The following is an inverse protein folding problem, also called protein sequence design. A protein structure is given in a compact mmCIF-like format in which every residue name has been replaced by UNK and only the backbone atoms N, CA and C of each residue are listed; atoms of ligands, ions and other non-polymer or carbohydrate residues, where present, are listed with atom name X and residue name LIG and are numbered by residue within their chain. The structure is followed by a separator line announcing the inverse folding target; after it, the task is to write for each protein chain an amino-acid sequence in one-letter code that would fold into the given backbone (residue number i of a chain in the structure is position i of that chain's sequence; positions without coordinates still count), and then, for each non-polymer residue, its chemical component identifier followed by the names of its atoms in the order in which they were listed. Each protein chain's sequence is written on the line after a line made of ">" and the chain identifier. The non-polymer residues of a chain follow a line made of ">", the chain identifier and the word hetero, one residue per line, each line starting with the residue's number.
data_IF_824969987051
#
_entry.id   IF_824969987051
#
_cell.length_a   1.000
_cell.length_b   1.000
_cell.length_c   1.000
_cell.angle_alpha   90.00
_cell.angle_beta   90.00
_cell.angle_gamma   90.00
#
_symmetry.space_group_name_H-M   'P 1'
#
loop_
_entity.id
_entity.type
_entity.pdbx_description
1 polymer ?
#
# COMPACT_ATOMS: atom_id res chain seq x y z
N UNK A 1 13.42 -48.20 -24.53
CA UNK A 1 12.47 -47.18 -25.70
C UNK A 1 11.24 -46.16 -25.20
N UNK A 2 11.48 -45.26 -24.80
CA UNK A 2 10.13 -43.99 -24.55
C UNK A 2 10.47 -42.87 -24.14
N UNK A 3 10.62 -42.72 -25.56
CA UNK A 3 10.70 -40.68 -26.30
C UNK A 3 10.33 -40.06 -24.55
N UNK A 4 11.61 -39.09 -24.02
CA UNK A 4 11.64 -38.00 -24.64
C UNK A 4 10.01 -37.21 -24.79
N UNK A 5 10.15 -36.64 -23.59
CA UNK A 5 9.18 -35.35 -23.71
C UNK A 5 9.65 -34.18 -23.69
N UNK A 6 10.53 -33.54 -24.96
CA UNK A 6 11.19 -31.86 -24.79
C UNK A 6 10.21 -31.11 -24.18
N UNK A 7 10.45 -30.15 -23.44
CA UNK A 7 10.18 -28.76 -22.96
C UNK A 7 9.18 -28.29 -24.39
N UNK A 8 7.87 -27.76 -23.63
CA UNK A 8 7.40 -26.74 -24.37
C UNK A 8 6.66 -26.39 -22.97
N UNK A 9 7.50 -25.36 -21.96
CA UNK A 9 7.70 -24.26 -21.41
C UNK A 9 8.11 -23.20 -21.90
N UNK A 10 7.28 -22.63 -22.98
CA UNK A 10 7.36 -21.14 -23.37
C UNK A 10 6.18 -20.37 -22.77
N UNK A 11 6.51 -19.78 -21.79
CA UNK A 11 6.35 -18.80 -20.97
C UNK A 11 5.89 -17.36 -21.67
N UNK A 12 4.70 -17.25 -22.26
CA UNK A 12 4.78 -15.94 -22.91
C UNK A 12 4.66 -14.55 -21.69
N UNK A 13 5.98 -14.46 -21.62
CA UNK A 13 5.79 -12.72 -21.37
C UNK A 13 6.87 -11.83 -20.93
N UNK A 14 7.42 -11.90 -22.45
CA UNK A 14 8.28 -11.19 -22.82
C UNK A 14 7.83 -10.43 -24.22
N UNK A 15 7.15 -9.13 -24.62
CA UNK A 15 7.44 -8.59 -25.36
C UNK A 15 8.74 -8.54 -26.05
N UNK A 16 9.33 -8.87 -26.74
CA UNK A 16 10.52 -8.63 -27.57
C UNK A 16 10.53 -7.70 -27.87
N UNK A 17 11.61 -6.50 -27.86
CA UNK A 17 11.59 -5.05 -28.80
C UNK A 17 10.93 -5.15 -30.03
N UNK A 18 11.26 -5.59 -30.42
CA UNK A 18 10.74 -6.50 -31.94
C UNK A 18 9.24 -6.45 -32.24
N UNK A 19 8.75 -6.84 -30.95
CA UNK A 19 6.90 -6.58 -30.61
C UNK A 19 6.36 -5.13 -30.39
N UNK A 20 7.30 -4.71 -29.33
CA UNK A 20 6.93 -3.35 -29.44
C UNK A 20 7.27 -2.46 -30.32
N UNK A 21 7.83 -2.61 -30.83
CA UNK A 21 8.45 -1.86 -32.20
C UNK A 21 6.96 -2.15 -33.32
N UNK A 22 7.18 -3.35 -33.17
CA UNK A 22 5.37 -3.65 -34.16
C UNK A 22 4.42 -3.41 -34.15
N UNK A 23 3.99 -3.04 -32.46
CA UNK A 23 3.42 -2.18 -31.91
C UNK A 23 3.10 -0.86 -32.33
N UNK A 24 4.45 -0.19 -32.25
CA UNK A 24 4.42 1.09 -32.54
C UNK A 24 4.36 1.27 -34.11
N UNK A 25 4.47 0.22 -34.95
CA UNK A 25 4.30 0.72 -36.24
C UNK A 25 3.04 0.45 -36.24
N UNK A 26 2.02 -0.17 -35.77
CA UNK A 26 0.91 -0.42 -36.28
C UNK A 26 -0.02 0.90 -35.81
N UNK A 27 0.47 1.58 -34.72
CA UNK A 27 -0.39 2.99 -34.66
C UNK A 27 -0.03 3.95 -34.99
N UNK A 28 1.14 3.98 -35.80
CA UNK A 28 1.81 5.08 -36.77
C UNK A 28 1.17 4.50 -38.23
N UNK A 29 -0.10 5.33 -38.57
CA UNK A 29 -0.74 4.71 -39.38
C UNK A 29 -0.61 5.55 -40.89
N UNK A 30 0.09 6.91 -40.63
CA UNK A 30 1.10 7.67 -41.83
C UNK A 30 2.31 7.42 -42.11
N UNK A 31 2.91 6.90 -41.06
CA UNK A 31 4.55 6.32 -40.93
C UNK A 31 5.25 7.87 -41.05
N UNK A 32 4.47 8.81 -40.50
CA UNK A 32 5.98 9.96 -40.03
C UNK A 32 6.61 10.04 -38.85
N UNK A 33 6.67 8.94 -37.92
CA UNK A 33 7.54 8.32 -36.87
C UNK A 33 7.00 8.73 -35.46
N UNK A 34 6.25 9.49 -35.83
CA UNK A 34 4.99 9.39 -34.34
C UNK A 34 3.87 9.33 -34.46
N UNK A 35 3.39 9.10 -33.17
CA UNK A 35 1.57 8.89 -32.98
C UNK A 35 1.15 10.02 -32.58
N UNK A 36 0.33 10.32 -33.45
CA UNK A 36 -0.77 10.92 -33.20
C UNK A 36 -1.99 10.87 -32.03
N UNK A 37 -3.06 12.13 -31.58
CA UNK A 37 -3.83 12.04 -30.74
C UNK A 37 -4.79 10.46 -31.32
N UNK A 38 -5.18 11.36 -32.78
CA UNK A 38 -6.31 10.62 -34.06
C UNK A 38 -5.68 8.84 -33.89
N UNK A 39 -4.53 8.72 -34.32
CA UNK A 39 -4.51 7.67 -34.66
C UNK A 39 -4.43 6.52 -33.33
N UNK A 40 -3.30 7.15 -32.63
CA UNK A 40 -4.08 6.42 -30.96
C UNK A 40 -5.47 6.24 -30.65
N UNK A 41 -6.64 6.87 -30.43
CA UNK A 41 -7.97 7.04 -30.11
C UNK A 41 -8.37 5.54 -31.14
N UNK A 42 -7.81 6.00 -32.98
CA UNK A 42 -8.57 5.42 -33.92
C UNK A 42 -8.48 4.04 -34.05
N UNK A 43 -7.15 3.55 -32.95
CA UNK A 43 -6.59 1.97 -33.06
C UNK A 43 -7.28 1.82 -31.96
N UNK A 44 -7.01 2.00 -30.82
CA UNK A 44 -8.31 1.73 -29.54
C UNK A 44 -9.38 1.54 -29.42
N UNK A 45 -10.08 2.23 -30.17
CA UNK A 45 -11.95 2.28 -30.50
C UNK A 45 -12.02 1.07 -31.19
N UNK A 46 -11.15 0.43 -32.01
CA UNK A 46 -11.09 -0.62 -32.81
C UNK A 46 -11.42 -1.91 -31.98
N UNK A 47 -12.49 -2.77 -32.17
CA UNK A 47 -11.99 -4.24 -31.42
C UNK A 47 -10.85 -5.32 -31.94
N UNK A 48 -10.00 -5.35 -30.70
CA UNK A 48 -9.26 -6.91 -31.46
C UNK A 48 -7.96 -6.43 -32.20
N UNK A 49 -7.49 -5.10 -32.49
CA UNK A 49 -6.23 -4.95 -32.67
C UNK A 49 -5.28 -4.18 -31.91
N UNK A 50 -5.40 -3.88 -31.12
CA UNK A 50 -4.15 -3.00 -29.47
C UNK A 50 -4.08 -4.45 -28.52
N UNK A 51 -4.28 -5.43 -28.55
CA UNK A 51 -4.26 -6.24 -27.46
C UNK A 51 -4.91 -6.27 -26.29
N UNK A 52 -5.78 -5.17 -26.09
CA UNK A 52 -6.74 -5.17 -25.33
C UNK A 52 -8.11 -5.72 -25.35
N UNK A 53 -8.94 -6.21 -24.53
CA UNK A 53 -9.71 -7.55 -24.07
C UNK A 53 -11.62 -6.93 -24.79
N UNK A 54 -10.99 -5.02 -24.94
CA UNK A 54 -12.62 -4.54 -24.87
C UNK A 54 -11.93 -3.73 -26.08
N UNK A 55 -12.63 -2.56 -27.06
CA UNK A 55 -12.58 -1.57 -26.79
C UNK A 55 -12.70 -0.57 -25.85
N UNK A 56 -11.89 0.45 -26.36
CA UNK A 56 -11.84 1.84 -25.23
C UNK A 56 -12.83 2.82 -25.67
N UNK A 57 -13.19 3.04 -24.74
CA UNK A 57 -14.01 4.86 -24.98
C UNK A 57 -13.11 5.84 -25.30
N UNK A 58 -13.31 6.61 -26.35
CA UNK A 58 -12.77 7.75 -26.81
C UNK A 58 -12.06 8.67 -25.86
N UNK A 59 -12.73 9.00 -24.59
CA UNK A 59 -12.34 9.37 -23.43
C UNK A 59 -11.38 8.76 -23.12
N UNK A 60 -11.53 7.50 -22.49
CA UNK A 60 -10.37 6.55 -21.96
C UNK A 60 -9.10 6.50 -22.24
N UNK A 61 -8.91 6.07 -23.98
CA UNK A 61 -7.82 6.16 -24.74
C UNK A 61 -7.02 7.86 -25.05
N UNK A 62 -8.30 9.04 -25.19
CA UNK A 62 -7.66 10.30 -24.68
C UNK A 62 -6.61 10.92 -23.69
N UNK A 63 -6.90 10.19 -22.24
CA UNK A 63 -6.56 10.26 -21.02
C UNK A 63 -5.31 9.22 -21.06
N UNK A 64 -5.08 8.25 -21.68
CA UNK A 64 -4.14 7.10 -21.59
C UNK A 64 -2.98 7.56 -22.42
N UNK A 65 -3.25 8.06 -23.84
CA UNK A 65 -2.41 9.46 -24.63
C UNK A 65 -1.96 10.49 -23.60
N UNK A 66 -2.54 11.08 -23.12
CA UNK A 66 -2.33 12.52 -21.94
C UNK A 66 -1.09 11.95 -21.16
N UNK A 67 -1.12 10.78 -20.86
CA UNK A 67 -0.33 9.70 -19.48
C UNK A 67 0.78 9.07 -20.49
N UNK A 68 1.31 9.35 -21.39
CA UNK A 68 2.58 8.65 -22.22
C UNK A 68 3.10 10.33 -22.87
N UNK A 69 2.68 11.04 -23.36
CA UNK A 69 3.02 12.59 -24.05
C UNK A 69 3.39 13.05 -22.64
N UNK A 70 4.49 12.98 -22.56
CA UNK A 70 5.32 13.72 -20.90
C UNK A 70 6.04 14.93 -21.63
N UNK A 71 6.63 15.10 -22.83
CA UNK A 71 6.91 16.59 -22.99
C UNK A 71 5.78 17.89 -23.19
N UNK A 72 4.26 17.04 -23.36
CA UNK A 72 3.03 17.75 -23.71
C UNK A 72 3.13 18.45 -25.63
N UNK A 73 4.00 17.58 -26.17
CA UNK A 73 4.22 18.28 -27.29
C UNK A 73 2.82 17.72 -28.76
N UNK A 74 2.14 17.27 -28.05
CA UNK A 74 0.74 16.52 -28.77
C UNK A 74 1.05 15.45 -29.48
N UNK A 75 2.00 14.92 -29.61
CA UNK A 75 2.55 13.31 -30.40
C UNK A 75 3.03 12.45 -29.26
N UNK A 76 3.25 11.38 -29.80
CA UNK A 76 3.85 10.16 -29.01
C UNK A 76 5.36 10.23 -30.10
N UNK A 77 6.07 10.18 -29.29
CA UNK A 77 7.43 9.81 -29.74
C UNK A 77 8.12 8.08 -29.47
N UNK A 78 8.64 7.19 -30.52
CA UNK A 78 8.71 6.18 -30.39
C UNK A 78 8.71 5.39 -28.07
N UNK A 79 9.81 6.35 -27.64
CA UNK A 79 10.25 6.46 -26.37
C UNK A 79 9.03 6.51 -25.32
N UNK A 80 8.35 7.41 -25.96
CA UNK A 80 7.11 8.03 -25.04
C UNK A 80 5.87 7.01 -25.07
N UNK A 81 5.52 6.05 -26.34
CA UNK A 81 5.22 5.01 -26.54
C UNK A 81 5.50 3.88 -25.74
N UNK A 82 6.48 2.82 -26.24
CA UNK A 82 6.87 1.79 -25.54
C UNK A 82 7.13 1.56 -24.58
N UNK A 83 7.53 2.31 -23.75
CA UNK A 83 7.39 1.96 -21.77
C UNK A 83 6.75 1.92 -21.16
N UNK A 84 5.37 2.94 -21.80
CA UNK A 84 4.38 3.27 -20.88
C UNK A 84 3.25 1.65 -21.27
N UNK A 85 3.26 1.81 -22.96
CA UNK A 85 2.50 0.74 -23.14
C UNK A 85 2.85 -0.28 -23.06
N UNK A 86 4.25 -1.17 -22.56
CA UNK A 86 4.86 -2.21 -22.16
C UNK A 86 4.24 -2.41 -20.43
N UNK A 87 3.89 -1.12 -19.83
CA UNK A 87 3.65 -1.49 -18.24
C UNK A 87 2.21 -1.32 -18.23
N UNK A 88 1.16 -0.91 -19.37
CA UNK A 88 0.11 -1.01 -19.64
C UNK A 88 -0.35 -2.60 -20.06
N UNK A 89 0.07 -3.30 -21.05
CA UNK A 89 0.12 -4.04 -21.09
C UNK A 89 0.17 -5.47 -20.28
N UNK A 90 1.51 -5.54 -19.30
CA UNK A 90 1.58 -5.76 -18.25
C UNK A 90 0.75 -6.19 -17.62
N UNK A 91 -0.31 -4.81 -17.09
CA UNK A 91 -1.07 -4.48 -15.68
C UNK A 91 -2.41 -5.11 -16.33
N UNK A 92 -2.42 -4.83 -17.57
CA UNK A 92 -4.14 -5.57 -18.51
C UNK A 92 -4.22 -7.16 -18.09
N UNK A 93 -2.81 -7.24 -18.45
CA UNK A 93 -2.88 -9.19 -18.24
C UNK A 93 -2.74 -9.15 -16.76
N UNK A 94 -2.35 -8.94 -15.96
CA UNK A 94 -2.14 -8.78 -14.17
C UNK A 94 -4.10 -8.83 -14.24
N UNK A 95 -4.34 -7.69 -14.42
CA UNK A 95 -6.10 -7.52 -14.24
C UNK A 95 -6.57 -8.83 -14.70
N UNK A 96 -6.49 -9.61 -15.78
CA UNK A 96 -7.01 -11.03 -16.40
C UNK A 96 -6.46 -11.70 -15.77
N UNK A 97 -5.35 -12.03 -15.36
CA UNK A 97 -5.42 -13.15 -14.14
C UNK A 97 -5.76 -12.93 -12.78
N UNK A 98 -6.33 -11.97 -11.97
CA UNK A 98 -6.96 -11.67 -10.87
C UNK A 98 -8.54 -11.89 -11.37
N UNK A 99 -8.95 -11.25 -12.83
CA UNK A 99 -10.63 -12.07 -12.63
C UNK A 99 -10.80 -13.68 -12.80
N UNK A 100 -9.58 -14.84 -13.42
CA UNK A 100 -9.52 -15.70 -13.14
C UNK A 100 -9.45 -16.08 -11.50
N UNK A 101 -9.16 -15.44 -10.64
CA UNK A 101 -8.93 -15.77 -9.27
C UNK A 101 -10.10 -15.73 -8.44
N UNK A 102 -10.85 -14.83 -8.98
CA UNK A 102 -12.53 -14.39 -8.81
C UNK A 102 -13.47 -15.93 -9.50
N UNK A 103 -13.01 -16.09 -10.80
CA UNK A 103 -13.24 -17.31 -11.09
C UNK A 103 -14.07 -18.34 -10.59
N UNK A 104 -12.48 -18.64 -10.10
CA UNK A 104 -11.64 -19.57 -9.69
C UNK A 104 -12.57 -20.28 -7.83
N UNK A 105 -13.22 -18.61 -7.25
CA UNK A 105 -13.67 -18.68 -5.88
C UNK A 105 -14.24 -20.36 -5.27
N UNK A 106 -14.28 -20.99 -4.67
CA UNK A 106 -14.34 -21.96 -4.42
C UNK A 106 -14.38 -23.35 -4.46
N UNK A 107 -13.68 -23.25 -5.72
CA UNK A 107 -12.96 -24.28 -6.30
C UNK A 107 -11.01 -24.35 -6.00
N UNK A 108 -11.15 -25.41 -4.86
CA UNK A 108 -9.40 -25.12 -4.17
C UNK A 108 -9.09 -25.98 -5.60
N UNK A 109 -9.31 -26.43 -6.27
CA UNK A 109 -8.24 -27.33 -7.36
C UNK A 109 -8.05 -26.10 -8.43
N UNK A 110 -8.73 -25.21 -8.61
CA UNK A 110 -8.14 -24.21 -9.52
C UNK A 110 -7.73 -22.65 -8.68
N UNK A 111 -8.04 -22.84 -7.67
CA UNK A 111 -7.81 -21.87 -7.08
C UNK A 111 -5.78 -21.76 -7.07
N UNK A 112 -5.52 -22.42 -6.73
CA UNK A 112 -3.80 -22.65 -6.86
C UNK A 112 -3.20 -22.00 -7.97
N UNK A 113 -3.67 -22.34 -9.17
CA UNK A 113 -3.63 -22.19 -10.97
C UNK A 113 -3.47 -20.86 -11.19
N UNK A 114 -4.82 -20.56 -10.95
CA UNK A 114 -4.67 -18.68 -10.72
C UNK A 114 -4.34 -18.09 -10.01
N UNK A 115 -3.78 -18.30 -8.65
CA UNK A 115 -2.69 -17.83 -7.97
C UNK A 115 -1.37 -17.90 -8.61
N UNK A 116 -1.07 -19.11 -8.70
CA UNK A 116 0.28 -19.00 -9.75
C UNK A 116 0.11 -17.70 -11.28
N UNK A 117 -0.69 -18.33 -11.78
CA UNK A 117 -0.84 -17.02 -12.54
C UNK A 117 -0.78 -16.09 -11.96
N UNK A 118 -1.29 -15.39 -11.20
CA UNK A 118 -1.09 -14.13 -10.86
C UNK A 118 0.72 -13.88 -10.95
N UNK A 119 0.90 -14.76 -9.70
CA UNK A 119 2.33 -14.50 -9.75
C UNK A 119 2.89 -13.84 -10.99
N UNK A 120 2.97 -15.25 -12.24
CA UNK A 120 3.78 -14.71 -13.24
C UNK A 120 3.51 -13.64 -13.68
N UNK A 121 2.13 -13.30 -13.45
CA UNK A 121 1.78 -11.82 -14.11
C UNK A 121 2.72 -10.41 -13.18
N UNK A 122 2.17 -10.43 -12.22
CA UNK A 122 2.87 -9.75 -11.34
C UNK A 122 4.20 -9.57 -11.64
N UNK A 123 5.03 -10.67 -11.77
CA UNK A 123 6.63 -10.83 -11.94
C UNK A 123 6.80 -10.03 -13.55
N UNK A 124 5.92 -10.20 -14.19
CA UNK A 124 5.88 -9.33 -15.61
C UNK A 124 5.43 -7.83 -15.32
N UNK A 125 4.49 -7.52 -14.64
CA UNK A 125 4.39 -6.49 -14.59
C UNK A 125 5.74 -5.65 -13.50
N UNK A 126 5.95 -6.01 -12.61
CA UNK A 126 7.35 -5.39 -11.85
C UNK A 126 8.48 -5.14 -12.31
N UNK A 127 8.45 -6.06 -13.42
CA UNK A 127 9.95 -5.98 -14.81
C UNK A 127 9.53 -5.01 -15.69
N UNK A 128 8.16 -4.80 -16.11
CA UNK A 128 7.96 -3.53 -16.68
C UNK A 128 8.16 -2.17 -16.43
N UNK A 129 7.44 -2.34 -14.73
CA UNK A 129 7.88 -1.11 -14.49
C UNK A 129 9.52 -0.87 -14.34
N UNK A 130 10.37 -1.97 -13.41
CA UNK A 130 11.88 -1.56 -13.38
C UNK A 130 12.72 -1.42 -14.79
N UNK A 131 11.78 -1.84 -16.20
CA UNK A 131 12.31 -1.14 -16.78
C UNK A 131 11.96 0.06 -17.56
N UNK A 132 11.01 0.95 -17.71
CA UNK A 132 10.27 1.73 -17.48
C UNK A 132 10.44 2.89 -16.02
N UNK A 133 11.83 3.35 -15.68
CA UNK A 133 11.91 3.66 -14.33
C UNK A 133 11.32 5.23 -14.05
N UNK A 134 10.28 6.49 -15.22
CA UNK A 134 9.72 7.31 -15.14
C UNK A 134 8.45 7.25 -14.59
N UNK A 135 7.81 5.33 -14.39
CA UNK A 135 6.43 4.90 -14.15
C UNK A 135 6.81 4.44 -12.26
N UNK A 136 7.93 4.90 -12.14
CA UNK A 136 8.06 4.51 -10.69
C UNK A 136 8.53 5.96 -9.55
N UNK A 137 8.15 6.05 -8.31
CA UNK A 137 8.62 7.34 -7.41
C UNK A 137 10.09 7.64 -7.96
N UNK A 138 10.34 8.68 -8.17
CA UNK A 138 11.68 8.92 -8.02
C UNK A 138 12.48 8.58 -6.90
N UNK A 139 13.82 7.85 -6.80
CA UNK A 139 14.34 7.30 -6.01
C UNK A 139 14.57 8.35 -4.59
N UNK A 140 14.53 7.69 -3.59
CA UNK A 140 14.18 8.39 -2.01
C UNK A 140 13.31 9.00 -1.90
N UNK A 141 11.70 8.97 -2.76
CA UNK A 141 10.71 9.87 -2.47
C UNK A 141 9.72 8.80 -1.21
N UNK A 142 9.75 7.90 -1.36
CA UNK A 142 9.19 6.74 -0.11
C UNK A 142 10.06 6.96 1.50
N UNK A 143 11.16 6.96 1.26
CA UNK A 143 12.11 7.47 2.46
C UNK A 143 12.47 8.69 3.09
N UNK A 144 11.87 9.63 2.36
CA UNK A 144 11.55 11.06 2.49
C UNK A 144 10.57 11.51 3.04
N UNK A 145 10.71 11.92 4.76
CA UNK A 145 9.27 13.07 5.63
C UNK A 145 8.41 13.30 4.66
N UNK A 146 9.20 13.98 3.92
CA UNK A 146 7.98 15.30 3.44
C UNK A 146 6.77 14.19 2.14
N UNK A 147 6.97 13.34 1.99
CA UNK A 147 5.98 12.42 0.82
C UNK A 147 4.81 12.25 1.96
N UNK A 148 5.07 12.12 3.30
CA UNK A 148 4.49 11.97 3.96
C UNK A 148 3.53 13.82 4.99
N UNK A 149 4.61 14.45 4.88
CA UNK A 149 4.00 15.94 5.21
C UNK A 149 3.04 16.57 4.14
N UNK A 150 3.35 16.07 2.60
CA UNK A 150 2.70 16.60 1.49
C UNK A 150 1.31 16.20 1.70
N UNK A 151 0.98 14.71 2.43
CA UNK A 151 -0.15 14.40 2.40
C UNK A 151 -1.15 15.02 3.58
N UNK A 152 -0.30 15.93 4.32
CA UNK A 152 -1.18 17.23 5.36
C UNK A 152 -1.71 17.92 4.68
N UNK A 153 -1.12 18.51 3.79
CA UNK A 153 -1.27 19.86 3.24
C UNK A 153 -2.65 19.42 2.23
N UNK A 154 -3.61 20.59 1.76
CA UNK A 154 -4.96 20.61 1.42
C UNK A 154 -4.51 20.37 -0.46
N UNK A 155 -4.95 19.93 -1.27
CA UNK A 155 -4.62 19.82 -2.61
C UNK A 155 -4.79 20.78 -3.24
N UNK A 156 -5.72 21.65 -2.63
CA UNK A 156 -6.12 22.72 -3.57
C UNK A 156 -7.20 23.70 -2.09
N UNK A 157 -7.32 24.93 -2.55
CA UNK A 157 -7.68 25.96 -1.12
C UNK A 157 -9.33 25.71 -0.74
N UNK A 158 -9.87 25.02 -1.36
CA UNK A 158 -11.06 23.97 -0.89
C UNK A 158 -11.07 22.84 -0.99
N UNK A 159 -10.11 21.98 -0.99
CA UNK A 159 -9.87 20.73 -0.82
C UNK A 159 -9.54 20.47 1.05
N UNK A 160 -10.44 19.59 1.44
CA UNK A 160 -9.98 19.19 2.55
C UNK A 160 -8.06 18.21 2.69
N UNK A 161 -7.55 18.36 3.36
CA UNK A 161 -6.25 17.86 2.95
C UNK A 161 -6.46 16.44 3.05
N UNK A 162 -5.64 15.50 2.33
CA UNK A 162 -5.88 13.96 1.77
C UNK A 162 -6.26 13.07 3.42
N UNK A 163 -4.89 13.83 4.49
CA UNK A 163 -4.76 13.44 5.73
C UNK A 163 -5.20 14.21 6.87
N UNK A 164 -5.32 13.40 7.99
CA UNK A 164 -5.26 13.85 9.43
C UNK A 164 -4.80 13.16 10.26
N UNK A 165 -3.51 13.45 11.43
CA UNK A 165 -3.09 12.68 12.32
C UNK A 165 -3.82 12.99 13.75
N UNK A 166 -4.56 11.59 14.17
CA UNK A 166 -4.84 12.17 15.63
C UNK A 166 -3.49 12.32 17.00
N UNK A 167 -3.89 13.27 17.59
CA UNK A 167 -2.96 12.96 19.15
C UNK A 167 -3.09 11.73 19.76
N UNK A 168 -1.76 11.53 20.32
CA UNK A 168 -2.16 9.99 21.46
C UNK A 168 -2.73 10.59 22.36
N UNK A 169 -2.41 11.90 23.03
CA UNK A 169 -3.39 12.19 24.09
C UNK A 169 -4.76 12.41 24.13
N UNK A 170 -5.22 12.93 22.70
CA UNK A 170 -6.78 12.39 22.43
C UNK A 170 -7.15 10.78 22.75
N UNK A 171 -6.26 9.70 22.05
CA UNK A 171 -6.72 8.31 21.84
C UNK A 171 -6.37 7.93 23.46
N UNK A 172 -5.67 8.26 24.71
CA UNK A 172 -5.51 7.97 25.54
C UNK A 172 -6.70 8.65 26.72
N UNK A 173 -7.12 9.52 26.37
CA UNK A 173 -8.42 10.43 26.58
C UNK A 173 -9.64 9.51 26.23
N UNK A 174 -9.56 9.21 25.11
CA UNK A 174 -11.13 8.71 24.97
C UNK A 174 -10.98 7.07 25.21
N UNK A 175 -9.98 6.64 25.07
CA UNK A 175 -9.88 5.07 25.60
C UNK A 175 -10.22 5.27 27.44
N UNK A 176 -10.22 6.13 27.95
CA UNK A 176 -10.15 6.19 29.45
C UNK A 176 -11.45 6.14 29.50
N UNK A 177 -12.56 7.18 28.93
CA UNK A 177 -13.71 7.33 28.68
C UNK A 177 -14.79 6.29 28.34
N UNK A 178 -14.17 5.23 27.23
CA UNK A 178 -14.38 3.99 26.55
C UNK A 178 -14.55 2.87 28.04
N UNK A 179 -13.17 3.10 28.98
CA UNK A 179 -13.00 2.23 29.63
C UNK A 179 -13.89 2.50 30.85
N UNK A 180 -14.50 3.17 31.61
CA UNK A 180 -15.23 3.79 32.73
C UNK A 180 -16.76 3.64 32.17
N UNK A 181 -16.51 3.26 30.59
CA UNK A 181 -18.30 3.38 30.55
C UNK A 181 -18.94 2.41 31.38
N UNK A 182 -19.99 2.08 31.67
CA UNK A 182 -20.88 1.35 32.42
C UNK A 182 -21.72 0.11 31.60
N UNK A 183 -22.05 0.64 30.35
CA UNK A 183 -23.01 0.32 29.48
C UNK A 183 -22.27 -0.49 28.19
N UNK A 184 -22.51 -0.90 27.32
CA UNK A 184 -22.63 -1.51 26.04
C UNK A 184 -22.88 -0.05 25.23
N UNK A 185 -23.79 0.74 25.15
CA UNK A 185 -24.74 1.74 24.65
C UNK A 185 -23.68 2.86 25.12
N UNK A 186 -23.48 3.43 25.80
CA UNK A 186 -22.36 4.05 26.11
C UNK A 186 -20.99 3.95 25.84
N UNK A 187 -20.58 2.91 25.44
CA UNK A 187 -19.10 2.75 24.56
C UNK A 187 -20.15 2.78 22.89
N UNK A 188 -20.68 2.72 22.83
CA UNK A 188 -21.29 3.06 21.04
C UNK A 188 -21.56 4.70 20.90
N UNK A 189 -21.97 5.16 21.58
CA UNK A 189 -22.23 6.47 21.96
C UNK A 189 -20.39 7.52 22.21
N UNK A 190 -19.61 6.69 22.60
CA UNK A 190 -17.74 6.94 22.88
C UNK A 190 -16.96 6.47 21.86
N UNK A 191 -17.60 5.35 20.74
CA UNK A 191 -17.00 5.16 19.25
C UNK A 191 -16.10 6.30 19.02
N UNK A 192 -15.35 6.30 18.20
CA UNK A 192 -14.28 7.36 17.37
C UNK A 192 -15.55 7.58 16.81
N UNK A 193 -15.42 8.93 16.49
CA UNK A 193 -16.20 9.53 15.34
C UNK A 193 -15.41 9.58 13.88
N UNK A 194 -16.18 9.58 12.98
CA UNK A 194 -15.72 9.55 11.13
C UNK A 194 -14.78 10.93 11.17
N UNK A 195 -13.89 10.86 10.34
CA UNK A 195 -12.36 12.27 10.74
C UNK A 195 -13.37 13.47 10.83
N UNK A 196 -14.52 13.52 9.62
CA UNK A 196 -15.29 15.29 9.15
C UNK A 196 -16.10 15.43 10.75
N UNK A 197 -16.57 14.48 11.35
CA UNK A 197 -17.37 14.70 12.13
C UNK A 197 -16.29 14.91 13.37
N UNK A 198 -15.08 14.25 14.11
CA UNK A 198 -14.41 14.65 15.13
C UNK A 198 -13.41 16.49 14.69
N UNK A 199 -13.66 16.28 13.06
CA UNK A 199 -12.87 17.77 12.92
C UNK A 199 -13.61 18.88 13.31
N UNK A 200 -15.22 18.56 13.34
CA UNK A 200 -16.34 19.82 13.53
C UNK A 200 -16.31 19.87 15.38
N UNK A 201 -16.41 18.50 15.97
CA UNK A 201 -16.70 18.58 17.23
C UNK A 201 -15.56 18.61 18.66
N UNK A 202 -14.35 18.45 17.91
CA UNK A 202 -13.22 18.05 18.86
C UNK A 202 -11.82 18.90 17.60
N UNK A 203 -11.50 19.67 17.05
CA UNK A 203 -10.98 19.77 16.13
C UNK A 203 -9.25 19.79 17.09
N UNK A 204 -9.06 19.69 18.41
CA UNK A 204 -7.73 19.88 18.71
C UNK A 204 -7.44 18.49 18.84
N UNK A 205 -8.14 17.37 18.55
CA UNK A 205 -7.91 15.87 18.55
C UNK A 205 -6.81 15.88 17.22
N UNK A 206 -5.87 16.52 16.75
CA UNK A 206 -5.43 16.78 15.26
C UNK A 206 -4.27 17.06 15.43
N UNK A 207 -3.04 16.53 15.17
CA UNK A 207 -1.53 17.01 15.02
C UNK A 207 -1.28 18.00 13.95
N UNK A 208 -0.60 18.67 13.50
CA UNK A 208 -0.39 19.08 12.47
C UNK A 208 1.39 19.14 11.75
N UNK A 209 1.28 19.44 10.60
CA UNK A 209 2.65 19.41 10.01
C UNK A 209 4.12 20.04 11.23
N UNK A 210 3.82 21.39 11.12
CA UNK A 210 4.41 21.87 12.41
C UNK A 210 4.77 21.19 13.45
N UNK A 211 3.72 20.69 14.53
CA UNK A 211 4.04 20.49 15.66
C UNK A 211 4.64 18.98 15.56
N UNK A 212 4.78 18.07 14.60
CA UNK A 212 4.59 16.90 14.26
C UNK A 212 6.48 16.88 14.05
N UNK A 213 6.80 18.13 13.26
CA UNK A 213 8.52 17.96 13.20
C UNK A 213 9.14 18.77 14.10
N UNK A 214 8.45 18.79 15.14
CA UNK A 214 8.67 19.63 16.37
C UNK A 214 8.52 18.52 17.11
N UNK A 215 8.46 17.91 17.22
CA UNK A 215 8.18 16.51 18.38
C UNK A 215 8.89 15.84 17.75
N UNK A 216 9.50 15.40 16.27
CA UNK A 216 10.67 14.77 16.10
C UNK A 216 11.64 14.39 16.24
N UNK A 217 12.39 13.50 16.86
CA UNK A 217 13.67 13.33 17.29
C UNK A 217 15.27 14.38 16.10
N UNK A 218 15.37 15.22 16.37
CA UNK A 218 16.72 15.38 15.42
C UNK A 218 17.25 14.64 15.26
N UNK A 219 18.05 14.69 14.12
CA UNK A 219 19.26 14.13 13.21
C UNK A 219 21.08 14.23 14.41
N UNK A 220 20.46 13.08 15.04
CA UNK A 220 21.79 13.07 16.05
C UNK A 220 22.99 12.32 14.90
N UNK A 221 23.83 13.46 14.41
CA UNK A 221 25.19 12.72 13.49
C UNK A 221 25.45 11.97 14.62
N UNK A 222 26.04 10.65 13.70
CA UNK A 222 26.88 9.46 13.48
C UNK A 222 26.65 8.41 13.01
N UNK A 223 27.58 7.13 13.20
CA UNK A 223 27.26 5.77 12.67
C UNK A 223 25.71 4.83 12.51
N UNK A 224 24.65 5.85 13.07
CA UNK A 224 23.40 5.29 13.50
C UNK A 224 22.10 5.55 13.13
N UNK A 225 21.28 5.37 12.47
CA UNK A 225 20.00 6.23 12.44
C UNK A 225 19.29 5.95 13.55
N UNK A 226 19.02 7.19 14.09
CA UNK A 226 18.82 8.09 15.54
C UNK A 226 17.45 8.74 15.15
N UNK A 227 16.73 8.92 13.74
CA UNK A 227 15.77 9.62 13.39
C UNK A 227 14.56 8.92 13.37
N UNK A 228 13.62 8.73 13.80
CA UNK A 228 12.36 8.74 13.58
C UNK A 228 11.39 9.82 14.13
N UNK A 229 10.00 9.51 13.28
CA UNK A 229 9.28 10.61 13.54
C UNK A 229 7.94 10.40 15.04
N UNK A 230 7.75 11.11 15.39
CA UNK A 230 6.87 11.08 16.18
C UNK A 230 5.16 10.91 15.93
N UNK A 231 5.52 9.62 15.25
CA UNK A 231 4.15 8.67 14.17
C UNK A 231 4.04 7.33 14.01
N UNK A 232 2.86 6.97 14.58
CA UNK A 232 2.38 5.42 14.83
C UNK A 232 1.55 5.49 13.20
N UNK A 233 1.32 4.62 12.48
CA UNK A 233 0.44 3.99 11.95
C UNK A 233 -0.29 2.75 12.23
N UNK A 234 -1.50 2.84 12.32
CA UNK A 234 -2.51 1.70 13.60
C UNK A 234 -2.91 1.00 11.89
N UNK A 235 -2.75 -0.08 11.54
CA UNK A 235 -3.19 -1.48 11.11
C UNK A 235 -3.85 -2.71 12.00
N UNK A 236 -4.99 -2.61 11.52
CA UNK A 236 -6.45 -3.35 12.52
C UNK A 236 -7.44 -4.10 11.78
N UNK A 237 -8.44 -4.52 12.04
CA UNK A 237 -9.52 -5.10 11.23
C UNK A 237 -10.68 -4.21 11.59
N UNK A 238 -11.57 -3.99 10.17
CA UNK A 238 -13.24 -3.57 10.35
C UNK A 238 -13.95 -4.36 11.19
N UNK A 239 -14.41 -4.09 11.98
CA UNK A 239 -15.44 -4.89 12.87
C UNK A 239 -16.61 -5.19 12.45
N UNK A 240 -17.31 -4.01 12.10
CA UNK A 240 -18.74 -4.03 11.23
C UNK A 240 -18.29 -3.09 9.49
N UNK A 241 -18.93 -3.00 8.71
CA UNK A 241 -19.28 -2.32 7.65
C UNK A 241 -19.34 -0.79 7.77
N UNK A 242 -20.15 -0.40 8.88
CA UNK A 242 -20.25 0.69 9.06
C UNK A 242 -19.03 1.37 10.03
N UNK A 243 -18.75 0.41 10.69
CA UNK A 243 -17.56 1.18 11.87
C UNK A 243 -16.52 0.12 12.21
N UNK A 244 -15.09 0.51 11.65
CA UNK A 244 -13.93 -0.14 11.97
C UNK A 244 -13.87 -0.65 13.46
N UNK A 245 -14.20 0.45 14.95
CA UNK A 245 -14.56 -0.36 16.15
C UNK A 245 -15.50 0.05 17.13
N UNK A 246 -16.92 -0.25 17.36
CA UNK A 246 -18.11 0.03 17.17
C UNK A 246 -18.18 0.49 18.76
N UNK A 247 -17.67 -0.36 19.38
CA UNK A 247 -17.30 -0.43 20.94
C UNK A 247 -15.90 0.40 21.49
N UNK A 248 -15.35 0.95 20.71
CA UNK A 248 -14.01 1.28 20.97
C UNK A 248 -13.06 0.28 21.96
N UNK A 249 -12.93 -1.06 21.83
CA UNK A 249 -12.33 -1.97 22.03
C UNK A 249 -10.80 -1.97 21.38
N UNK A 250 -10.21 -1.39 20.15
CA UNK A 250 -9.05 -1.64 19.60
C UNK A 250 -8.85 -0.42 19.84
N UNK A 251 -9.88 0.58 20.15
CA UNK A 251 -8.91 2.01 20.27
C UNK A 251 -8.33 2.03 21.93
N UNK A 252 -9.59 1.04 22.90
CA UNK A 252 -8.60 0.53 24.31
C UNK A 252 -7.19 0.00 24.25
N UNK A 253 -6.94 -1.10 23.13
CA UNK A 253 -6.05 -1.86 22.58
C UNK A 253 -4.81 -0.72 22.34
N UNK A 254 -5.11 0.08 21.88
CA UNK A 254 -4.19 0.72 21.09
C UNK A 254 -3.76 1.91 21.82
N UNK A 255 -4.37 2.29 22.89
CA UNK A 255 -3.92 3.08 23.66
C UNK A 255 -2.78 2.43 25.20
N UNK A 256 -3.52 1.15 25.45
CA UNK A 256 -2.46 0.47 26.44
C UNK A 256 -1.40 -0.17 25.46
N UNK A 257 -1.26 0.09 24.51
CA UNK A 257 0.09 -0.16 23.53
C UNK A 257 0.99 1.11 23.57
N UNK A 258 0.46 1.80 23.49
CA UNK A 258 1.10 3.87 23.13
C UNK A 258 1.53 3.70 24.84
N UNK A 259 1.08 3.55 26.01
CA UNK A 259 0.90 3.31 27.22
C UNK A 259 2.26 3.06 27.43
N UNK A 260 1.95 1.47 26.76
CA UNK A 260 3.33 0.43 27.49
C UNK A 260 4.19 1.34 26.50
N UNK A 261 4.17 1.19 25.16
CA UNK A 261 5.72 1.83 24.34
C UNK A 261 6.21 3.21 24.94
N UNK A 262 5.67 4.32 25.46
CA UNK A 262 5.96 5.44 26.20
C UNK A 262 6.90 5.14 27.97
N UNK A 263 6.28 4.04 28.06
CA UNK A 263 7.05 3.80 29.35
C UNK A 263 8.60 2.44 29.17
N UNK A 264 9.15 2.04 28.27
CA UNK A 264 10.00 1.37 28.25
C UNK A 264 11.29 2.12 27.81
N UNK A 265 12.35 1.20 28.17
CA UNK A 265 13.77 1.92 28.36
C UNK A 265 14.22 2.70 26.74
N UNK A 266 13.62 2.11 25.54
CA UNK A 266 13.28 2.97 24.32
C UNK A 266 12.26 3.63 24.33
N UNK A 267 12.00 4.72 25.14
CA UNK A 267 10.74 5.08 24.91
C UNK A 267 10.03 5.71 23.41
N UNK A 268 8.78 5.27 23.41
CA UNK A 268 8.25 5.82 22.50
C UNK A 268 7.53 6.89 22.55
N UNK A 269 7.49 8.24 21.84
CA UNK A 269 7.18 9.74 22.72
C UNK A 269 6.21 10.11 23.31
N UNK A 270 6.37 10.91 24.67
CA UNK A 270 4.84 10.75 25.13
C UNK A 270 3.86 11.77 24.40
N UNK A 271 3.93 12.58 23.42
CA UNK A 271 2.97 12.30 22.26
C UNK A 271 3.38 12.28 20.97
N UNK A 272 2.54 11.72 20.53
CA UNK A 272 2.36 11.57 19.05
C UNK A 272 1.79 11.55 18.32
N UNK A 273 1.86 11.70 16.97
CA UNK A 273 0.62 11.50 15.67
C UNK A 273 0.38 10.22 15.57
N UNK A 274 -1.18 9.66 15.21
CA UNK A 274 -1.01 8.11 14.40
C UNK A 274 -2.73 8.75 13.51
N UNK A 275 -1.97 7.79 12.64
CA UNK A 275 -2.63 7.75 11.14
C UNK A 275 -3.59 6.32 11.76
N UNK A 276 -4.85 6.58 11.48
CA UNK A 276 -5.82 5.35 11.78
C UNK A 276 -7.06 5.70 10.67
N UNK A 277 -6.51 4.64 9.49
CA UNK A 277 -7.86 5.14 8.28
C UNK A 277 -9.18 6.27 8.41
N UNK A 278 -9.99 5.25 9.43
CA UNK A 278 -10.96 5.87 9.70
C UNK A 278 -11.16 7.07 10.30
N UNK A 279 -10.03 7.75 10.70
CA UNK A 279 -10.33 8.72 11.88
C UNK A 279 -9.95 9.90 10.78
N UNK A 280 -8.40 9.39 9.83
CA UNK A 280 -7.37 9.74 9.50
C UNK A 280 -7.95 10.62 8.22
N UNK A 281 -8.94 9.41 6.93
CA UNK A 281 -9.46 9.69 5.55
C UNK A 281 -10.75 10.12 5.78
N UNK A 282 -10.72 11.03 4.63
CA UNK A 282 -12.20 11.31 4.29
C UNK A 282 -13.20 10.48 4.64
N UNK A 283 -14.44 10.06 5.26
CA UNK A 283 -15.33 9.28 5.19
C UNK A 283 -16.58 9.45 4.54
N UNK A 284 -17.39 8.47 4.13
CA UNK A 284 -18.46 8.52 3.51
C UNK A 284 -19.31 9.33 4.61
N UNK A 285 -20.41 10.24 4.11
CA UNK A 285 -21.46 10.89 5.11
C UNK A 285 -22.62 10.17 5.26
N UNK A 286 -23.70 10.25 5.71
CA UNK A 286 -25.03 10.20 6.03
C UNK A 286 -25.81 9.22 4.78
N UNK A 287 -25.07 10.04 3.45
CA UNK A 287 -25.95 9.70 2.22
C UNK A 287 -25.08 8.85 1.48
N UNK A 288 -24.32 8.02 2.27
CA UNK A 288 -23.13 6.76 1.79
C UNK A 288 -22.33 7.33 0.93
N UNK A 289 -21.91 8.77 0.70
CA UNK A 289 -21.03 9.34 -0.39
C UNK A 289 -20.48 10.82 0.26
N UNK A 290 -19.25 10.66 -0.25
CA UNK A 290 -18.18 11.63 -0.23
C UNK A 290 -18.81 13.14 -0.70
N UNK A 291 -18.13 14.50 -0.49
CA UNK A 291 -18.33 15.33 -1.77
C UNK A 291 -17.17 15.24 -2.76
N UNK A 292 -17.17 16.25 -3.65
CA UNK A 292 -16.38 16.11 -4.53
C UNK A 292 -14.98 16.41 -4.06
N UNK A 293 -14.44 17.30 -3.08
CA UNK A 293 -13.57 17.63 -2.48
C UNK A 293 -12.66 16.38 -1.75
N UNK A 294 -13.63 15.97 -0.77
CA UNK A 294 -13.57 14.89 0.20
C UNK A 294 -13.24 13.66 -1.06
N UNK A 295 -13.71 13.52 -2.44
CA UNK A 295 -13.33 12.23 -2.69
C UNK A 295 -11.75 12.43 -3.36
N UNK A 296 -11.68 13.41 -3.78
CA UNK A 296 -10.31 14.05 -4.12
C UNK A 296 -9.54 13.33 -3.17
N UNK A 297 -9.50 14.27 -2.02
CA UNK A 297 -8.50 14.11 -0.99
C UNK A 297 -8.31 12.76 -0.56
N UNK A 298 -9.59 11.77 -0.67
CA UNK A 298 -9.59 10.39 -0.07
C UNK A 298 -8.84 9.76 -1.15
N UNK A 299 -9.16 9.75 -2.63
CA UNK A 299 -8.11 9.21 -3.49
C UNK A 299 -7.14 9.40 -3.45
N UNK A 300 -6.61 10.78 -3.22
CA UNK A 300 -5.34 10.96 -3.44
C UNK A 300 -4.09 10.30 -2.18
N UNK A 301 -4.67 10.31 -0.73
CA UNK A 301 -4.79 9.71 0.53
C UNK A 301 -4.38 8.35 0.02
N UNK A 302 -5.20 7.10 -0.23
CA UNK A 302 -5.71 6.06 -0.53
C UNK A 302 -4.46 5.93 -1.89
N UNK A 303 -4.58 6.57 -2.45
CA UNK A 303 -3.46 6.10 -3.53
C UNK A 303 -1.79 6.09 -3.19
N UNK A 304 -1.46 6.97 -1.93
CA UNK A 304 -0.44 6.66 -1.20
C UNK A 304 -0.65 6.05 0.17
N UNK A 305 -1.45 5.02 0.37
CA UNK A 305 -1.53 4.52 1.65
C UNK A 305 -0.54 4.00 2.47
N UNK A 306 0.19 3.17 1.17
CA UNK A 306 1.34 2.52 1.70
C UNK A 306 2.59 3.14 2.29
N UNK A 307 2.77 4.37 2.27
CA UNK A 307 3.89 5.16 2.85
C UNK A 307 3.59 4.89 4.53
N UNK A 308 2.78 5.69 4.67
CA UNK A 308 2.06 5.45 6.35
C UNK A 308 2.52 3.69 7.02
N UNK A 309 2.75 2.77 6.55
CA UNK A 309 2.92 2.05 6.75
C UNK A 309 4.29 1.03 6.80
N UNK A 310 5.08 1.89 5.19
CA UNK A 310 6.13 1.22 4.54
C UNK A 310 7.31 2.46 4.92
N UNK A 311 7.10 3.63 5.60
CA UNK A 311 8.08 4.48 5.54
C UNK A 311 9.03 4.25 6.92
N UNK A 312 10.57 4.41 6.68
CA UNK A 312 11.17 3.77 7.84
C UNK A 312 10.76 4.58 8.94
N UNK A 313 10.60 6.04 8.90
CA UNK A 313 10.90 6.59 9.90
C UNK A 313 9.74 6.35 11.10
N UNK A 314 8.26 5.74 10.46
CA UNK A 314 7.14 5.91 11.10
C UNK A 314 7.12 4.15 11.70
N UNK A 315 6.67 4.42 13.15
CA UNK A 315 6.00 3.26 13.62
C UNK A 315 4.93 2.59 13.01
N UNK A 316 4.70 1.49 12.97
CA UNK A 316 3.89 0.30 12.87
C UNK A 316 3.13 -0.56 14.11
N UNK A 317 1.85 0.04 13.91
CA UNK A 317 1.07 -0.53 15.34
C UNK A 317 -0.35 -1.59 15.02
N UNK A 318 0.17 -2.79 14.86
CA UNK A 318 -0.55 -3.96 14.45
C UNK A 318 -1.20 -4.56 15.56
N UNK A 319 -3.04 -4.50 15.29
CA UNK A 319 -3.96 -4.90 16.00
C UNK A 319 -4.79 -6.23 15.74
N UNK A 320 -3.60 -7.50 16.11
CA UNK A 320 -3.46 -8.81 14.87
C UNK A 320 -4.55 -9.95 15.39
N UNK A 321 -4.91 -9.15 16.86
CA UNK A 321 -6.13 -9.89 17.86
C UNK A 321 -7.47 -9.26 17.23
N UNK A 322 -8.46 -10.11 17.30
CA UNK A 322 -9.81 -9.18 17.08
C UNK A 322 -10.79 -9.53 18.61
N UNK A 323 -11.47 -8.80 19.22
CA UNK A 323 -11.87 -8.55 20.17
C UNK A 323 -12.84 -9.23 20.64
N UNK A 324 -13.61 -9.80 21.48
CA UNK A 324 -14.38 -11.15 21.90
C UNK A 324 -15.47 -10.61 21.48
N UNK A 325 -16.16 -11.86 21.18
CA UNK A 325 -18.01 -11.35 20.47
C UNK A 325 -17.37 -10.85 18.60
N UNK A 326 -16.25 -11.34 18.18
CA UNK A 326 -16.19 -11.16 16.66
C UNK A 326 -15.60 -12.21 15.95
N UNK A 327 -16.24 -13.28 16.24
CA UNK A 327 -15.14 -14.78 16.03
C UNK A 327 -15.54 -15.27 14.56
N UNK A 328 -16.47 -14.49 14.35
CA UNK A 328 -17.21 -14.45 13.12
C UNK A 328 -16.52 -13.41 11.67
N UNK A 329 -16.07 -13.06 12.52
CA UNK A 329 -15.09 -11.42 11.86
C UNK A 329 -13.77 -12.26 11.20
N UNK A 330 -13.67 -12.16 9.74
CA UNK A 330 -12.03 -12.44 9.21
C UNK A 330 -10.95 -11.60 9.81
N UNK A 331 -10.27 -12.76 10.21
CA UNK A 331 -8.89 -12.51 11.02
C UNK A 331 -7.94 -11.75 10.35
N UNK A 332 -7.24 -11.11 11.43
CA UNK A 332 -6.31 -10.26 10.44
C UNK A 332 -5.34 -10.84 9.15
N UNK A 333 -4.57 -11.98 9.43
CA UNK A 333 -3.95 -12.61 8.61
C UNK A 333 -4.66 -13.09 7.30
N UNK A 334 -6.12 -13.23 7.12
CA UNK A 334 -6.90 -13.47 6.25
C UNK A 334 -7.15 -12.15 5.81
N UNK A 335 -7.12 -10.99 5.71
CA UNK A 335 -7.84 -10.00 4.79
C UNK A 335 -6.52 -9.41 4.12
N UNK A 336 -7.04 -8.95 3.06
CA UNK A 336 -5.86 -8.15 2.19
C UNK A 336 -5.27 -6.90 2.22
N UNK A 337 -5.62 -5.86 2.86
CA UNK A 337 -5.48 -4.70 3.47
C UNK A 337 -3.89 -4.69 4.91
N UNK A 338 -4.28 -5.57 5.69
CA UNK A 338 -3.60 -6.02 6.52
C UNK A 338 -2.72 -6.62 6.71
N UNK A 339 -2.63 -7.76 5.78
CA UNK A 339 -1.76 -8.06 5.12
C UNK A 339 -0.71 -7.49 4.00
N UNK A 340 -1.02 -6.63 3.70
CA UNK A 340 -0.31 -5.58 3.08
C UNK A 340 0.39 -4.61 3.93
N UNK A 341 -0.39 -4.00 4.83
CA UNK A 341 0.10 -3.33 5.90
C UNK A 341 0.97 -3.68 7.26
N UNK A 342 1.45 -5.28 6.71
CA UNK A 342 2.51 -5.79 7.55
C UNK A 342 3.40 -6.25 7.01
N UNK A 343 3.02 -6.54 5.59
CA UNK A 343 4.05 -6.76 4.67
C UNK A 343 5.12 -5.33 5.00
N UNK A 344 4.38 -4.12 4.09
CA UNK A 344 5.12 -3.01 4.27
C UNK A 344 5.92 -2.36 5.53
N UNK A 345 5.10 -2.81 6.78
CA UNK A 345 5.91 -2.64 7.89
C UNK A 345 7.08 -3.38 7.83
N UNK A 346 7.17 -4.41 7.21
CA UNK A 346 8.28 -5.53 7.64
C UNK A 346 9.48 -5.25 6.62
N UNK A 347 9.44 -4.56 5.63
CA UNK A 347 10.14 -4.34 4.30
C UNK A 347 11.25 -3.24 4.90
N UNK A 348 11.43 -2.58 5.51
CA UNK A 348 12.84 -1.42 5.08
C UNK A 348 13.24 -0.85 6.78
N UNK A 349 12.29 -0.95 7.94
CA UNK A 349 12.55 -0.01 8.94
C UNK A 349 13.68 -0.71 9.67
N UNK A 350 13.95 0.54 9.78
CA UNK A 350 15.44 0.04 10.38
C UNK A 350 15.40 -0.21 11.43
N UNK A 351 16.02 -1.32 12.11
CA UNK A 351 16.09 -1.84 13.58
C UNK A 351 17.03 -1.06 14.71
N UNK A 352 17.03 -0.46 15.93
CA UNK A 352 17.71 0.16 16.33
C UNK A 352 18.21 -0.26 18.41
N UNK A 353 18.65 -0.14 18.73
CA UNK A 353 18.93 -0.45 20.10
C UNK A 353 19.17 0.99 21.01
N UNK A 354 18.89 2.12 20.13
CA UNK A 354 18.78 3.27 20.66
C UNK A 354 17.90 4.15 20.44
N UNK A 355 16.64 3.21 19.72
CA UNK A 355 15.37 4.15 19.62
C UNK A 355 14.28 3.43 20.03
N UNK A 356 13.09 3.24 20.01
CA UNK A 356 11.95 2.70 19.99
C UNK A 356 11.39 1.88 19.09
N UNK A 357 11.20 0.68 19.26
CA UNK A 357 10.49 -0.33 18.37
C UNK A 357 9.60 0.14 17.02
N UNK A 358 10.46 0.07 15.69
CA UNK A 358 9.68 0.59 14.33
C UNK A 358 8.56 0.03 14.16
N UNK A 359 7.69 -1.57 14.97
CA UNK A 359 7.11 -2.51 14.82
C UNK A 359 6.26 -2.53 16.15
N UNK A 360 4.90 -2.80 16.26
CA UNK A 360 4.70 -2.58 17.76
C UNK A 360 3.08 -3.88 17.78
N UNK A 361 3.63 -4.47 18.14
CA UNK A 361 2.50 -5.17 18.29
C UNK A 361 1.19 -5.20 19.23
N UNK A 362 0.03 -4.81 18.56
CA UNK A 362 -1.13 -4.00 19.85
C UNK A 362 -1.71 -5.18 20.80
N UNK A 363 -1.23 -5.27 21.79
CA UNK A 363 -2.35 -6.74 22.43
C UNK A 363 -3.75 -6.70 22.84
N UNK A 364 -4.43 -7.45 22.47
CA UNK A 364 -5.52 -7.70 23.40
C UNK A 364 -5.58 -8.38 24.89
N UNK A 365 -6.68 -7.98 25.37
CA UNK A 365 -6.34 -9.13 27.04
C UNK A 365 -6.30 -10.33 27.11
N UNK A 366 -5.05 -10.79 27.78
CA UNK A 366 -5.27 -12.57 27.95
C UNK A 366 -3.60 -12.58 27.32
N UNK A 367 -3.18 -12.47 25.89
CA UNK A 367 -1.49 -12.67 25.98
C UNK A 367 -0.58 -11.86 24.93
N UNK A 368 0.71 -10.79 25.43
CA UNK A 368 1.52 -10.66 24.43
C UNK A 368 1.92 -12.47 23.60
N UNK A 369 1.59 -11.86 22.41
CA UNK A 369 2.45 -12.65 21.35
C UNK A 369 3.36 -11.51 20.64
N UNK A 370 4.64 -12.35 20.62
CA UNK A 370 5.99 -11.40 20.35
C UNK A 370 5.67 -11.62 18.76
N UNK A 371 5.73 -10.04 18.16
CA UNK A 371 5.54 -9.97 16.90
C UNK A 371 7.23 -10.48 16.15
N UNK A 372 7.01 -11.66 15.77
CA UNK A 372 8.32 -11.52 14.82
C UNK A 372 8.07 -10.95 13.12
N UNK A 373 8.51 -10.17 13.19
CA UNK A 373 9.29 -9.44 11.98
C UNK A 373 9.55 -10.65 10.93
N UNK A 374 8.57 -10.61 9.81
CA UNK A 374 8.35 -11.47 8.85
C UNK A 374 10.14 -11.29 8.00
N UNK A 375 10.77 -11.88 6.99
CA UNK A 375 11.14 -11.27 5.72
C UNK A 375 10.57 -10.68 4.37
N UNK A 376 11.34 -9.52 3.77
CA UNK A 376 10.46 -9.23 3.02
C UNK A 376 10.23 -10.09 1.83
N UNK A 377 9.20 -9.35 0.83
CA UNK A 377 8.69 -10.58 0.18
C UNK A 377 9.02 -9.69 -1.49
N UNK A 378 8.82 -10.77 -2.30
CA UNK A 378 9.02 -9.87 -3.77
C UNK A 378 7.41 -9.42 -4.20
N UNK A 379 7.39 -8.91 -5.38
CA UNK A 379 6.12 -8.42 -5.90
C UNK A 379 5.52 -9.40 -6.31
N UNK A 380 5.72 -10.50 -6.68
CA UNK A 380 5.27 -11.89 -7.29
C UNK A 380 4.74 -12.40 -6.34
N UNK A 381 5.82 -12.98 -5.12
CA UNK A 381 5.28 -13.68 -3.92
C UNK A 381 4.33 -12.46 -3.05
N UNK A 382 4.40 -11.48 -2.92
CA UNK A 382 2.85 -10.49 -2.41
C UNK A 382 1.77 -10.69 -3.20
N UNK A 383 1.91 -10.74 -4.15
CA UNK A 383 0.68 -10.46 -5.40
C UNK A 383 -0.06 -11.89 -5.14
N UNK A 384 1.25 -13.19 -5.40
CA UNK A 384 -0.19 -14.96 -4.88
C UNK A 384 -0.58 -14.43 -3.68
N UNK A 385 -0.19 -14.47 -2.41
CA UNK A 385 -0.73 -14.19 -1.27
C UNK A 385 -1.92 -13.88 -0.65
N UNK A 386 -1.62 -12.71 -1.61
CA UNK A 386 -2.98 -11.64 -1.38
C UNK A 386 -4.26 -11.63 -2.49
N UNK A 387 -3.79 -12.38 -3.58
CA UNK A 387 -5.01 -12.90 -4.52
C UNK A 387 -5.85 -13.99 -3.47
N UNK A 388 -5.67 -14.60 -2.72
CA UNK A 388 -6.10 -15.81 -1.56
C UNK A 388 -6.56 -14.72 -0.49
N UNK A 389 -6.89 -13.61 -0.51
CA UNK A 389 -7.12 -12.71 0.64
C UNK A 389 -8.55 -12.26 0.80
N UNK A 390 -9.30 -12.01 1.71
CA UNK A 390 -10.92 -11.34 1.64
C UNK A 390 -10.32 -9.90 1.81
N UNK A 391 -10.91 -8.91 0.75
CA UNK A 391 -10.99 -7.53 0.60
C UNK A 391 -12.78 -7.07 0.94
N UNK A 392 -12.66 -6.06 1.15
CA UNK A 392 -14.04 -5.20 1.12
C UNK A 392 -14.49 -5.11 -0.08
N UNK A 393 -14.29 -5.00 -1.73
CA UNK A 393 -14.53 -4.96 -2.63
C UNK A 393 -13.52 -5.64 -3.57
N UNK A 394 -12.96 -6.52 -3.49
CA UNK A 394 -12.12 -7.46 -4.20
C UNK A 394 -11.49 -7.27 -5.62
N UNK A 395 -13.00 -6.81 -6.32
CA UNK A 395 -12.75 -6.36 -7.63
C UNK A 395 -11.96 -5.13 -7.57
N UNK A 396 -12.31 -3.90 -6.97
CA UNK A 396 -11.40 -3.01 -6.93
C UNK A 396 -10.45 -2.82 -6.26
N UNK A 397 -10.01 -3.21 -4.83
CA UNK A 397 -8.95 -3.32 -3.95
C UNK A 397 -8.18 -4.01 -4.11
N UNK A 398 -8.32 -5.48 -4.56
CA UNK A 398 -6.99 -6.52 -4.88
C UNK A 398 -6.04 -5.71 -6.12
N UNK A 399 -6.36 -4.97 -7.39
CA UNK A 399 -5.70 -4.53 -8.75
C UNK A 399 -5.04 -3.51 -8.00
N UNK A 400 -5.43 -2.71 -6.87
CA UNK A 400 -4.73 -1.41 -6.65
C UNK A 400 -3.63 -1.86 -5.70
N UNK A 401 -4.16 -2.81 -4.44
CA UNK A 401 -3.21 -3.16 -3.56
C UNK A 401 -2.05 -3.81 -4.52
N UNK A 402 -2.46 -4.83 -4.91
CA UNK A 402 -1.00 -5.24 -5.70
C UNK A 402 -0.10 -4.05 -6.87
N UNK A 403 -0.87 -3.29 -7.32
CA UNK A 403 0.10 -1.92 -8.25
C UNK A 403 0.64 -1.48 -6.76
N UNK A 404 0.13 -1.11 -6.01
CA UNK A 404 0.82 -0.29 -4.40
C UNK A 404 1.64 -1.05 -3.56
N UNK A 405 1.52 -2.15 -3.79
CA UNK A 405 2.79 -3.50 -3.35
C UNK A 405 3.99 -3.40 -4.05
N UNK A 406 3.54 -3.49 -5.72
CA UNK A 406 4.72 -3.70 -6.71
C UNK A 406 5.56 -1.99 -6.57
N UNK A 407 4.98 -1.12 -6.66
CA UNK A 407 5.84 0.43 -6.81
C UNK A 407 6.97 -0.04 -5.43
N UNK A 408 6.11 0.02 -3.87
CA UNK A 408 6.43 0.02 -2.84
C UNK A 408 7.53 -0.51 -2.83
N UNK A 409 7.62 -2.21 -2.79
CA UNK A 409 8.66 -2.63 -3.10
C UNK A 409 10.14 -2.48 -3.89
N UNK A 410 9.65 -2.30 -5.22
CA UNK A 410 10.70 -2.14 -6.15
C UNK A 410 11.21 -0.68 -5.56
N UNK A 411 10.83 0.25 -5.08
CA UNK A 411 10.77 1.63 -4.45
C UNK A 411 11.82 1.71 -3.41
N UNK A 412 11.19 0.66 -2.44
CA UNK A 412 12.43 0.96 -0.94
C UNK A 412 13.08 0.04 -1.11
N UNK A 413 13.46 -1.64 -1.79
CA UNK A 413 14.52 -1.59 -2.18
C UNK A 413 15.57 -1.83 -2.84
N UNK A 414 15.32 -0.73 -4.12
CA UNK A 414 16.27 -0.10 -5.14
C UNK A 414 17.40 0.90 -4.35
N UNK A 415 16.38 1.50 -3.49
CA UNK A 415 16.73 3.19 -2.87
C UNK A 415 17.26 2.67 -1.05
N UNK A 416 17.29 1.18 -0.68
CA UNK A 416 17.64 0.95 0.89
C UNK A 416 19.45 0.28 0.41
N UNK A 417 20.00 1.34 1.36
CA UNK A 417 21.40 0.77 1.62
C UNK A 417 22.11 0.33 2.48
N UNK A 418 21.00 -0.28 3.58
CA UNK A 418 21.33 -1.13 4.48
C UNK A 418 19.81 -1.51 5.20
N UNK A 419 20.32 -3.12 5.20
CA UNK A 419 19.08 -4.09 5.71
C UNK A 419 19.60 -4.39 7.28
N UNK A 420 18.44 -4.49 8.01
CA UNK A 420 18.42 -4.43 9.51
C UNK A 420 17.13 -5.94 10.24
N UNK A 421 17.68 -6.73 9.23
CA UNK A 421 17.08 -7.90 9.88
C UNK A 421 17.44 -9.09 11.55
N UNK A 422 18.81 -8.05 11.72
CA UNK A 422 19.36 -9.01 12.45
C UNK A 422 18.01 -9.30 13.93
N UNK A 423 18.26 -10.15 14.91
CA UNK A 423 17.53 -11.32 15.90
C UNK A 423 16.06 -11.19 15.52
N UNK A 424 15.61 -11.48 14.43
CA UNK A 424 14.25 -11.54 14.07
C UNK A 424 13.64 -13.06 14.06
N UNK A 425 15.38 -14.16 14.68
CA UNK A 425 14.47 -15.33 14.90
C UNK A 425 14.24 -15.67 13.48
N UNK A 426 14.90 -15.84 12.40
CA UNK A 426 14.71 -16.16 11.24
C UNK A 426 15.20 -17.81 10.82
N UNK A 427 14.51 -18.63 10.35
CA UNK A 427 15.24 -20.17 9.73
C UNK A 427 15.63 -20.30 8.24
N UNK A 428 15.93 -21.23 7.71
CA UNK A 428 16.17 -21.43 6.29
C UNK A 428 14.98 -20.71 5.22
N UNK A 429 13.77 -20.52 5.49
CA UNK A 429 12.57 -20.34 4.79
C UNK A 429 12.60 -18.93 4.76
N UNK A 430 12.96 -17.95 5.79
CA UNK A 430 12.43 -17.05 5.59
C UNK A 430 14.51 -16.18 4.99
N UNK A 431 15.06 -16.78 5.18
CA UNK A 431 16.50 -16.63 4.55
C UNK A 431 16.24 -17.29 2.96
N UNK A 432 15.16 -18.08 2.70
CA UNK A 432 15.63 -18.13 1.20
C UNK A 432 14.85 -17.12 0.35
N UNK A 433 13.52 -16.81 1.18
CA UNK A 433 12.67 -15.51 0.98
C UNK A 433 13.26 -13.85 0.41
N UNK A 434 14.89 -13.69 1.77
CA UNK A 434 15.33 -12.51 1.87
C UNK A 434 16.26 -12.81 0.44
N UNK A 435 16.41 -14.00 0.22
CA UNK A 435 18.00 -14.03 -0.87
C UNK A 435 16.76 -13.54 -2.12
N UNK A 436 15.39 -14.02 -2.60
CA UNK A 436 14.64 -13.81 -3.65
C UNK A 436 14.60 -11.84 -3.75
N UNK A 437 14.46 -11.59 -2.70
CA UNK A 437 14.57 -9.70 -3.07
C UNK A 437 16.03 -9.21 -3.04
N UNK A 438 17.05 -9.71 -2.50
CA UNK A 438 18.02 -8.89 -2.75
C UNK A 438 18.65 -8.61 -4.12
N UNK A 439 18.18 -9.16 -5.29
CA UNK A 439 18.38 -8.50 -6.66
C UNK A 439 17.82 -7.47 -6.84
N UNK A 440 16.82 -6.88 -6.03
CA UNK A 440 15.98 -5.43 -6.24
C UNK A 440 16.61 -4.51 -5.45
N UNK A 441 17.53 -4.81 -4.63
CA UNK A 441 18.17 -4.07 -3.85
C UNK A 441 19.59 -3.30 -4.12
N UNK A 442 19.34 -2.64 -5.18
CA UNK A 442 20.71 -1.88 -6.20
C UNK A 442 21.48 -1.39 -5.63
N UNK A 443 21.21 -0.62 -4.47
CA UNK A 443 22.01 0.38 -4.04
C UNK A 443 22.34 -0.37 -2.42
N UNK A 444 22.39 -2.03 -1.94
CA UNK A 444 21.89 -2.45 -0.89
C UNK A 444 24.52 -2.15 -0.66
N UNK A 445 24.81 -2.06 0.55
CA UNK A 445 26.05 -1.64 1.03
C UNK A 445 26.24 -2.41 2.23
N UNK A 446 24.84 -3.00 2.91
CA UNK A 446 25.68 -3.51 4.15
C UNK A 446 23.84 -4.38 4.12
N UNK A 447 24.26 -5.71 4.62
CA UNK A 447 23.05 -6.42 5.27
C UNK A 447 23.41 -7.18 7.34
#
# INVERSE_FOLDING_TARGET
>A
PGRCVTDTHTTHTQMAAAELAAAFSAFDVNGDGVISLEEFVAILTRSGEAGNARPMRRNEAEALFRSFDCDGNGVLSTEEFIRPWAVHLARNSLLSALDAVDAANGRENLMWKAQARVAVQAEAFAKALVDAPGDLPAPGTYASADVLYAALRPLAPDCPPPVRLLRSSWIKKRARQLRAAASPEERQALAMPRRQDLERTDPDAFMDEEELRARSAPDRTGSFITKKLALGALSYCWLTAEHPDPRGEQLVSLAAAIEAAEAGDQAFPGEAAFFIDFASLPQKGPGGRRTPAEAAAFSAALGNMQIWYSHPLVTAFLARSLPSGHEKVPRYEERGWTTCEASWAALAKPMSHYCWAPIIDVPQQGAVQEYRRPAPTTPAALARLVAGKRFTSKKSDLPMVIELNTRTILSLMRDTEKLEFAQCGWGDGEMEQLLEVLPLCRNLRKL
#
